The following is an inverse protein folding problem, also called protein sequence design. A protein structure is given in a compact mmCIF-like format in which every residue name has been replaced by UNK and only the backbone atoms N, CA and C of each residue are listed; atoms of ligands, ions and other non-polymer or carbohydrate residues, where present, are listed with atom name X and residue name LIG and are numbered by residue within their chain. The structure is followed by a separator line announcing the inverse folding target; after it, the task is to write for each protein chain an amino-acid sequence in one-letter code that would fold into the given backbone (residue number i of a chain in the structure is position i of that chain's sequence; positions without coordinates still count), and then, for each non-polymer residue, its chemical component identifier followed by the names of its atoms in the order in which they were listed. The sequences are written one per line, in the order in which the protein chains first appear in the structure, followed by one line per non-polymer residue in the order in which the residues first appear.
data_IF_498479745907
#
_entry.id   IF_498479745907
#
_cell.length_a   1.000
_cell.length_b   1.000
_cell.length_c   1.000
_cell.angle_alpha   90.00
_cell.angle_beta   90.00
_cell.angle_gamma   90.00
#
_symmetry.space_group_name_H-M   'P 1'
#
loop_
_entity.id
_entity.type
_entity.pdbx_description
1 polymer ?
#
# COMPACT_ATOMS: atom_id res chain seq x y z
N UNK A 1 -38.63 -13.31 34.58
CA UNK A 1 -37.02 -13.51 34.05
C UNK A 1 -36.77 -13.02 32.81
N UNK A 2 -36.20 -11.44 32.54
CA UNK A 2 -36.08 -11.08 31.52
C UNK A 2 -34.52 -11.22 30.77
N UNK A 3 -35.50 -11.51 29.51
CA UNK A 3 -34.17 -11.69 28.50
C UNK A 3 -33.32 -10.34 27.90
N UNK A 4 -32.41 -10.65 28.23
CA UNK A 4 -31.29 -9.73 28.13
C UNK A 4 -30.35 -9.50 26.65
N UNK A 5 -30.98 -8.66 26.04
CA UNK A 5 -30.74 -8.40 24.35
C UNK A 5 -28.97 -8.06 24.36
N UNK A 6 -28.29 -9.20 23.85
CA UNK A 6 -26.78 -9.47 23.32
C UNK A 6 -27.17 -8.28 22.28
N UNK A 7 -25.74 -7.08 22.21
CA UNK A 7 -25.57 -6.52 21.26
C UNK A 7 -24.27 -7.14 20.95
N UNK A 8 -24.08 -6.87 19.30
CA UNK A 8 -22.52 -7.12 18.73
C UNK A 8 -21.07 -5.93 19.19
N UNK A 9 -20.21 -6.83 20.30
CA UNK A 9 -18.68 -6.08 20.33
C UNK A 9 -18.66 -5.34 19.10
N UNK A 10 -18.43 -3.92 19.37
CA UNK A 10 -17.59 -3.21 18.23
C UNK A 10 -16.07 -3.75 18.26
N UNK A 11 -15.91 -4.23 16.85
CA UNK A 11 -14.26 -4.10 16.94
C UNK A 11 -13.22 -3.56 17.45
N UNK A 12 -12.61 -3.58 18.59
CA UNK A 12 -11.66 -2.68 19.48
C UNK A 12 -10.50 -2.44 18.30
N UNK A 13 -10.28 -1.57 17.77
CA UNK A 13 -9.53 -0.83 17.16
C UNK A 13 -8.25 -0.51 18.23
N UNK A 14 -7.14 -2.13 18.17
CA UNK A 14 -5.77 -2.27 18.98
C UNK A 14 -5.18 -0.64 19.20
N UNK A 15 -5.19 -0.26 20.36
CA UNK A 15 -4.21 1.43 20.54
C UNK A 15 -2.85 0.84 20.38
N UNK A 16 -2.34 1.28 19.35
CA UNK A 16 -0.77 1.43 19.18
C UNK A 16 -0.06 1.49 20.39
N UNK A 17 1.36 0.79 20.74
CA UNK A 17 1.88 1.24 21.74
C UNK A 17 2.27 2.54 21.74
N UNK A 18 2.21 3.28 22.93
CA UNK A 18 2.73 4.62 22.99
C UNK A 18 4.27 4.85 22.66
N UNK A 19 4.90 4.05 22.45
CA UNK A 19 6.53 4.21 21.79
C UNK A 19 6.53 4.08 20.34
N UNK A 20 5.51 3.27 19.27
CA UNK A 20 5.40 2.71 18.52
C UNK A 20 5.51 4.52 17.31
N UNK A 21 6.56 4.47 16.24
CA UNK A 21 6.25 5.29 15.36
C UNK A 21 4.94 5.09 14.17
N UNK A 22 4.36 5.61 13.69
CA UNK A 22 3.99 6.04 12.54
C UNK A 22 4.02 5.67 11.11
N UNK A 23 4.08 4.17 10.79
CA UNK A 23 4.34 4.38 9.17
C UNK A 23 3.50 4.92 8.30
N UNK A 24 4.13 6.05 7.23
CA UNK A 24 3.50 7.26 6.98
C UNK A 24 3.03 6.75 5.62
N UNK A 25 3.76 5.58 5.12
CA UNK A 25 2.99 4.43 4.14
C UNK A 25 1.35 3.95 4.35
N UNK A 26 0.92 4.09 5.33
CA UNK A 26 -0.16 3.74 6.10
C UNK A 26 -1.39 4.78 5.66
N UNK A 27 -0.99 5.88 5.82
CA UNK A 27 -2.31 6.67 5.66
C UNK A 27 -2.04 7.31 4.14
N UNK A 28 -3.53 7.72 4.03
CA UNK A 28 -3.71 8.37 2.91
C UNK A 28 -3.59 9.74 2.78
N UNK A 29 -3.93 10.40 1.96
CA UNK A 29 -3.67 12.30 1.78
C UNK A 29 -4.25 12.78 2.97
N UNK A 30 -5.71 12.37 3.23
CA UNK A 30 -6.79 13.27 4.20
C UNK A 30 -6.06 12.77 5.83
N UNK A 31 -6.08 11.39 6.18
CA UNK A 31 -5.13 10.99 7.02
C UNK A 31 -3.84 11.36 7.32
N UNK A 32 -2.85 11.43 6.12
CA UNK A 32 -1.50 12.22 6.14
C UNK A 32 -1.62 13.88 6.77
N UNK A 33 -3.06 14.63 6.19
CA UNK A 33 -3.07 16.06 6.64
C UNK A 33 -3.45 15.90 8.35
N UNK A 34 -4.22 15.17 8.54
CA UNK A 34 -4.78 15.12 9.93
C UNK A 34 -3.43 14.69 10.80
N UNK A 35 -2.72 13.48 10.37
CA UNK A 35 -1.53 13.31 11.28
C UNK A 35 -0.82 14.69 11.33
N UNK A 36 -0.27 15.29 10.43
CA UNK A 36 0.62 16.88 10.35
C UNK A 36 -0.40 18.06 11.27
N UNK A 37 -1.78 18.24 11.14
CA UNK A 37 -2.46 18.97 11.87
C UNK A 37 -2.59 19.01 13.29
N UNK A 38 -1.66 17.59 13.68
CA UNK A 38 -1.70 16.81 15.24
C UNK A 38 -1.24 17.32 15.93
N UNK A 39 0.30 17.73 14.83
CA UNK A 39 1.45 18.02 15.28
C UNK A 39 1.78 19.37 15.11
N UNK A 40 0.89 20.06 14.66
CA UNK A 40 1.17 21.57 14.69
C UNK A 40 1.68 22.13 13.02
N UNK A 41 1.54 21.08 12.18
CA UNK A 41 1.98 21.74 10.45
C UNK A 41 0.93 22.13 10.25
N UNK A 42 1.25 22.83 9.32
CA UNK A 42 -0.21 23.48 8.28
C UNK A 42 -0.16 22.09 7.34
N UNK A 43 -1.53 22.04 6.44
CA UNK A 43 -1.60 20.42 5.67
C UNK A 43 -0.85 20.79 4.25
N UNK A 44 -0.09 21.81 4.02
CA UNK A 44 0.43 21.67 2.58
C UNK A 44 1.92 20.26 2.67
N UNK A 45 2.24 20.62 4.27
CA UNK A 45 3.19 19.63 4.95
C UNK A 45 3.59 18.19 4.62
N UNK A 46 2.05 17.68 4.89
CA UNK A 46 1.86 16.68 4.24
C UNK A 46 1.97 16.06 2.99
N UNK A 47 1.32 17.36 2.16
CA UNK A 47 1.93 16.94 0.69
C UNK A 47 2.99 17.04 -0.02
N UNK A 48 3.63 17.83 0.63
CA UNK A 48 5.87 18.19 0.59
C UNK A 48 6.21 16.46 0.89
N UNK A 49 5.62 15.96 1.65
CA UNK A 49 6.24 14.75 2.24
C UNK A 49 5.44 13.40 1.28
N UNK A 50 4.42 13.61 0.48
CA UNK A 50 4.03 12.58 0.23
C UNK A 50 4.68 12.75 -0.74
N UNK A 51 4.96 13.57 -1.77
CA UNK A 51 5.49 14.24 -2.58
C UNK A 51 6.70 13.17 -2.32
N UNK A 52 7.99 13.52 -1.70
CA UNK A 52 9.01 12.91 -1.38
C UNK A 52 8.61 11.23 -1.68
N UNK A 53 8.03 11.14 -0.74
CA UNK A 53 7.57 9.46 -0.78
C UNK A 53 7.48 8.72 -1.81
N UNK A 54 6.45 9.28 -2.54
CA UNK A 54 6.47 8.83 -3.44
C UNK A 54 6.85 9.46 -5.20
N UNK A 55 7.19 10.26 -5.60
CA UNK A 55 7.49 10.98 -6.89
C UNK A 55 9.15 10.65 -6.78
N UNK A 56 10.07 10.46 -5.54
CA UNK A 56 11.10 9.84 -5.45
C UNK A 56 11.59 8.68 -4.54
N UNK A 57 10.89 8.06 -4.25
CA UNK A 57 10.66 7.06 -3.46
C UNK A 57 11.71 7.27 -2.71
N UNK A 58 11.63 8.23 -1.51
CA UNK A 58 12.55 8.71 -0.79
C UNK A 58 12.15 7.82 0.92
N UNK A 59 12.18 7.25 1.76
CA UNK A 59 12.62 6.99 3.14
C UNK A 59 13.21 7.15 4.03
N UNK A 60 13.83 8.81 3.74
CA UNK A 60 14.74 9.35 4.73
C UNK A 60 14.25 10.69 4.94
N UNK A 61 13.94 11.04 6.12
CA UNK A 61 13.21 12.32 6.49
C UNK A 61 14.79 13.33 6.08
N UNK A 62 15.96 13.23 6.04
CA UNK A 62 16.75 13.41 6.13
C UNK A 62 17.34 14.39 4.61
N UNK A 63 16.84 13.15 3.29
CA UNK A 63 16.82 14.11 2.30
C UNK A 63 15.93 14.83 1.62
N UNK A 64 14.80 15.56 2.48
CA UNK A 64 13.75 16.34 1.91
C UNK A 64 14.08 17.40 2.11
N UNK A 65 14.96 18.42 1.46
CA UNK A 65 15.71 19.17 1.69
C UNK A 65 14.75 20.80 1.86
N UNK A 66 13.30 20.53 0.89
CA UNK A 66 12.58 21.56 0.91
C UNK A 66 11.46 21.50 2.36
N UNK A 67 12.30 20.36 3.44
CA UNK A 67 11.55 20.43 4.58
C UNK A 67 12.50 21.10 5.62
N UNK A 68 11.98 21.98 6.34
CA UNK A 68 12.50 22.60 7.50
C UNK A 68 13.02 21.73 8.51
N UNK A 69 14.28 22.21 9.48
CA UNK A 69 15.08 21.00 10.39
C UNK A 69 14.15 20.60 11.43
N UNK A 70 13.16 21.41 11.87
CA UNK A 70 12.70 21.36 13.00
C UNK A 70 11.38 20.17 13.05
N UNK A 71 10.67 20.40 11.63
CA UNK A 71 9.72 19.34 11.33
C UNK A 71 10.28 17.93 10.71
N UNK A 72 11.72 17.80 10.08
CA UNK A 72 12.70 16.54 10.12
C UNK A 72 12.60 16.37 11.21
N UNK A 73 13.25 16.66 12.20
CA UNK A 73 13.32 15.80 14.02
C UNK A 73 12.07 15.69 14.18
N UNK A 74 11.01 16.44 14.16
CA UNK A 74 9.80 15.64 14.63
C UNK A 74 9.33 14.74 14.11
N UNK A 75 9.29 14.78 12.62
CA UNK A 75 9.26 13.58 12.26
C UNK A 75 10.22 12.11 12.08
N UNK A 76 11.10 12.34 12.34
CA UNK A 76 12.15 10.97 12.91
C UNK A 76 11.98 10.59 14.28
N UNK A 77 10.61 11.37 15.13
CA UNK A 77 10.40 10.97 16.69
C UNK A 77 9.14 10.63 16.36
N UNK A 78 8.51 10.63 15.89
CA UNK A 78 7.33 9.93 15.87
C UNK A 78 6.47 9.17 14.81
N UNK A 79 7.73 9.15 13.88
CA UNK A 79 7.23 8.48 11.99
C UNK A 79 8.27 8.08 11.91
N UNK A 80 7.97 6.95 10.68
CA UNK A 80 8.87 6.44 10.00
C UNK A 80 8.08 6.13 8.46
N UNK A 81 9.42 5.61 7.45
CA UNK A 81 8.37 5.59 5.96
C UNK A 81 9.22 3.75 6.27
N UNK A 82 8.47 3.20 5.88
CA UNK A 82 8.81 1.62 5.69
C UNK A 82 7.84 1.02 5.39
N UNK A 83 8.65 0.53 4.06
CA UNK A 83 8.14 -0.37 3.01
C UNK A 83 8.55 -1.89 2.74
N UNK A 84 7.62 -2.98 2.90
CA UNK A 84 8.03 -4.22 2.89
C UNK A 84 9.44 -4.66 2.00
N UNK A 85 10.60 -5.47 1.99
CA UNK A 85 11.82 -5.72 1.74
C UNK A 85 11.32 -6.85 0.64
N UNK A 86 12.45 -6.71 -0.32
CA UNK A 86 12.60 -7.84 -1.14
C UNK A 86 13.39 -8.90 -1.00
N UNK A 87 12.78 -10.36 -0.50
CA UNK A 87 13.74 -11.57 0.16
C UNK A 87 14.37 -12.18 -1.45
N UNK A 88 13.52 -12.15 -2.21
CA UNK A 88 13.99 -12.68 -3.48
C UNK A 88 13.80 -12.56 -4.60
N UNK A 89 14.36 -11.92 -5.66
CA UNK A 89 13.78 -11.37 -7.17
C UNK A 89 14.31 -12.11 -8.80
N UNK A 90 13.19 -12.92 -9.21
CA UNK A 90 13.19 -13.16 -10.61
C UNK A 90 13.42 -12.35 -11.66
N UNK A 91 13.95 -12.40 -12.74
CA UNK A 91 13.88 -11.71 -13.84
C UNK A 91 13.94 -12.58 -15.00
N UNK A 92 13.04 -12.30 -16.02
CA UNK A 92 12.75 -13.18 -17.07
C UNK A 92 13.72 -12.36 -18.25
N UNK A 93 13.47 -12.91 -19.48
CA UNK A 93 14.69 -12.66 -20.69
C UNK A 93 13.17 -11.86 -21.37
N UNK A 94 11.77 -11.60 -21.28
CA UNK A 94 10.75 -10.74 -21.52
C UNK A 94 10.80 -9.26 -20.78
N UNK A 95 12.02 -9.30 -20.02
CA UNK A 95 11.93 -7.93 -18.86
C UNK A 95 10.96 -8.11 -17.85
N UNK A 96 9.67 -9.42 -17.48
CA UNK A 96 9.34 -9.59 -16.52
C UNK A 96 9.88 -9.30 -14.82
N UNK A 97 9.33 -8.55 -13.82
CA UNK A 97 10.66 -9.00 -12.27
C UNK A 97 8.84 -9.53 -11.71
N UNK A 98 9.67 -10.44 -11.07
CA UNK A 98 8.95 -11.41 -9.85
C UNK A 98 9.55 -10.69 -8.92
N UNK A 99 9.03 -10.16 -7.71
CA UNK A 99 9.67 -10.31 -6.14
C UNK A 99 8.43 -11.24 -5.48
N UNK A 100 9.27 -11.74 -4.36
CA UNK A 100 8.76 -12.04 -3.21
C UNK A 100 9.54 -11.01 -1.99
N UNK A 101 8.21 -10.59 -1.30
CA UNK A 101 8.05 -9.51 -0.42
C UNK A 101 7.79 -10.30 0.64
N UNK A 102 8.61 -9.80 2.03
CA UNK A 102 8.59 -9.84 2.84
C UNK A 102 7.80 -8.97 4.21
N UNK A 103 6.48 -9.71 4.55
CA UNK A 103 5.48 -8.84 5.30
C UNK A 103 5.47 -9.45 6.79
N UNK A 104 6.39 -9.04 7.82
CA UNK A 104 6.61 -10.16 8.68
C UNK A 104 7.77 -11.52 9.09
N UNK A 105 7.08 -12.63 9.32
CA UNK A 105 7.22 -14.01 8.83
C UNK A 105 6.84 -14.33 7.59
N UNK A 106 5.90 -13.73 7.00
CA UNK A 106 5.59 -14.42 5.51
C UNK A 106 5.74 -13.50 4.43
N UNK A 107 5.53 -14.18 3.01
CA UNK A 107 6.03 -13.62 1.71
C UNK A 107 4.81 -13.52 0.96
N UNK A 108 4.53 -12.29 0.45
CA UNK A 108 3.80 -12.11 -0.70
C UNK A 108 4.79 -11.85 -1.90
N UNK A 109 3.62 -11.77 -3.08
CA UNK A 109 4.44 -12.06 -4.64
C UNK A 109 4.17 -10.59 -5.20
N UNK A 110 5.21 -9.64 -5.88
CA UNK A 110 4.82 -8.80 -6.67
C UNK A 110 5.56 -8.78 -8.23
N UNK A 111 4.38 -8.91 -9.12
CA UNK A 111 5.30 -8.83 -10.55
C UNK A 111 5.03 -7.46 -11.00
N UNK A 112 6.26 -7.10 -12.19
CA UNK A 112 6.27 -5.98 -12.46
C UNK A 112 6.51 -6.85 -14.28
N UNK A 113 5.42 -6.15 -14.83
CA UNK A 113 5.62 -6.50 -16.48
C UNK A 113 5.95 -5.76 -17.40
N UNK A 114 6.62 -5.30 -18.02
CA UNK A 114 6.88 -4.03 -19.18
C UNK A 114 6.25 -4.48 -20.19
N UNK A 115 5.56 -3.15 -20.84
CA UNK A 115 5.64 -3.82 -22.39
C UNK A 115 5.73 -2.31 -23.03
N UNK A 116 5.59 -2.29 -24.58
CA UNK A 116 6.01 -0.85 -25.38
C UNK A 116 5.59 0.15 -24.47
N UNK A 117 4.22 0.13 -24.51
CA UNK A 117 3.40 1.50 -23.99
C UNK A 117 3.16 1.68 -22.80
N UNK A 118 3.38 0.40 -21.88
CA UNK A 118 2.93 0.68 -20.71
C UNK A 118 3.88 -0.08 -19.55
N UNK A 119 3.42 -0.03 -18.40
CA UNK A 119 4.45 -0.58 -16.97
C UNK A 119 3.42 -1.42 -16.48
N UNK A 120 3.24 -2.59 -16.01
CA UNK A 120 2.29 -3.20 -15.39
C UNK A 120 2.57 -3.49 -14.16
N UNK A 121 2.21 -3.58 -12.84
CA UNK A 121 2.13 -4.08 -11.40
C UNK A 121 1.11 -4.86 -10.81
N UNK A 122 1.43 -6.01 -11.04
CA UNK A 122 0.51 -6.83 -9.97
C UNK A 122 0.59 -6.86 -8.26
N UNK A 123 -0.22 -6.52 -7.93
CA UNK A 123 0.13 -6.27 -6.42
C UNK A 123 -1.04 -7.42 -5.30
N UNK A 124 -0.29 -7.59 -4.83
CA UNK A 124 -1.03 -8.85 -3.67
C UNK A 124 -1.78 -8.03 -2.54
N UNK A 125 -2.94 -8.69 -1.92
CA UNK A 125 -4.41 -7.76 -1.14
C UNK A 125 -4.19 -8.55 0.45
N UNK A 126 -4.01 -10.07 0.18
CA UNK A 126 -3.36 -11.03 1.44
C UNK A 126 -2.11 -11.85 1.26
N UNK A 127 -1.93 -12.12 3.01
CA UNK A 127 -1.10 -13.14 2.45
C UNK A 127 -2.18 -14.96 2.77
N UNK A 128 -1.69 -15.66 1.37
CA UNK A 128 -3.11 -16.33 1.54
C UNK A 128 -4.30 -16.19 0.57
N UNK A 129 -5.05 -17.06 0.57
CA UNK A 129 -6.31 -17.23 0.14
C UNK A 129 -7.75 -18.09 0.57
N UNK A 130 -8.82 -17.42 1.38
CA UNK A 130 -10.10 -17.98 1.60
C UNK A 130 -10.93 -18.37 0.23
N UNK A 131 -10.60 -18.53 -0.12
CA UNK A 131 -11.70 -18.92 -1.38
C UNK A 131 -11.50 -19.76 -2.35
N UNK A 132 -10.65 -20.79 -2.33
CA UNK A 132 -10.39 -22.08 -2.52
C UNK A 132 -10.64 -22.23 -3.97
N UNK A 133 -10.41 -21.96 -4.84
CA UNK A 133 -10.37 -21.36 -6.40
C UNK A 133 -8.83 -22.72 -6.67
N UNK A 134 -9.61 -23.99 -7.85
CA UNK A 134 -9.06 -25.03 -7.59
C UNK A 134 -7.88 -25.25 -8.40
N UNK A 135 -7.83 -23.96 -9.15
CA UNK A 135 -6.55 -23.43 -10.37
C UNK A 135 -5.94 -22.71 -9.56
N UNK A 136 -6.18 -22.27 -8.82
CA UNK A 136 -5.08 -21.21 -7.71
C UNK A 136 -4.15 -21.56 -6.63
N UNK A 137 -2.77 -21.63 -7.73
CA UNK A 137 -1.42 -21.32 -5.84
C UNK A 137 -1.30 -21.40 -4.86
N UNK A 138 -2.01 -20.10 -4.79
CA UNK A 138 -2.20 -19.22 -3.37
C UNK A 138 -3.50 -19.59 -2.53
N UNK A 139 -4.57 -20.29 -3.36
CA UNK A 139 -5.85 -20.94 -2.72
C UNK A 139 -4.88 -22.38 -2.02
N UNK A 140 -4.02 -23.08 -2.26
CA UNK A 140 -3.57 -24.24 -1.91
C UNK A 140 -2.82 -24.49 -0.46
N UNK A 141 -2.03 -22.06 -0.17
CA UNK A 141 -1.75 -22.42 1.13
C UNK A 141 -2.51 -21.92 1.99
N UNK A 142 -3.65 -21.63 2.28
CA UNK A 142 -4.83 -21.42 2.62
C UNK A 142 -4.88 -19.62 2.74
N UNK A 143 -5.48 -19.18 3.98
CA UNK A 143 -5.77 -17.76 4.12
C UNK A 143 -4.68 -17.67 5.56
N UNK A 144 -3.92 -16.47 5.36
CA UNK A 144 -3.33 -16.23 6.94
C UNK A 144 -4.37 -15.10 7.48
N UNK A 145 -3.75 -14.16 6.68
CA UNK A 145 -3.50 -12.86 7.17
C UNK A 145 -4.37 -11.54 6.10
N UNK A 146 -4.80 -10.29 6.36
CA UNK A 146 -4.88 -9.17 5.64
C UNK A 146 -3.60 -8.45 5.66
N UNK A 147 -2.78 -8.14 4.60
CA UNK A 147 -1.84 -6.95 4.18
C UNK A 147 -2.77 -5.49 4.89
N UNK A 148 -1.74 -5.01 5.50
CA UNK A 148 -2.32 -3.38 5.58
C UNK A 148 -1.84 -2.51 4.49
N UNK A 149 -2.16 -1.61 5.12
CA UNK A 149 -1.99 -0.33 3.57
C UNK A 149 -1.09 -0.03 3.35
N UNK A 150 0.50 0.10 4.04
CA UNK A 150 1.63 0.34 3.82
C UNK A 150 2.45 -1.19 3.43
N UNK A 151 1.91 -2.56 4.01
CA UNK A 151 1.92 -3.70 3.30
C UNK A 151 1.81 -3.78 1.56
N UNK A 152 0.56 -2.85 1.15
CA UNK A 152 -0.24 -2.99 -0.37
C UNK A 152 0.64 -1.75 -1.29
N UNK A 153 0.51 -0.66 -0.87
CA UNK A 153 1.32 0.33 -1.93
C UNK A 153 2.50 0.22 -1.50
N UNK A 154 3.22 0.12 -0.35
CA UNK A 154 4.80 -0.30 0.05
C UNK A 154 5.02 -1.26 -1.83
N UNK A 155 4.22 -2.50 -2.03
CA UNK A 155 4.23 -2.89 -3.09
C UNK A 155 5.09 -2.25 -3.88
N UNK A 156 3.84 -1.65 -4.37
CA UNK A 156 4.33 0.10 -5.72
C UNK A 156 5.64 0.61 -5.24
N UNK A 157 5.47 1.09 -4.32
CA UNK A 157 6.58 2.04 -3.53
C UNK A 157 8.43 1.46 -4.23
N UNK A 158 8.21 -0.27 -3.38
CA UNK A 158 9.49 -0.72 -3.50
C UNK A 158 9.89 -1.04 -5.15
N UNK A 159 8.83 -1.31 -5.80
CA UNK A 159 9.02 -1.75 -7.30
C UNK A 159 9.40 -0.12 -8.18
N UNK A 160 8.79 0.67 -7.36
CA UNK A 160 8.91 1.88 -8.35
C UNK A 160 10.64 2.37 -7.97
N UNK A 161 10.71 2.28 -6.48
CA UNK A 161 12.43 2.61 -6.22
C UNK A 161 13.01 1.62 -6.73
N UNK A 162 12.71 0.01 -7.30
CA UNK A 162 13.84 -0.57 -7.69
C UNK A 162 13.94 -0.22 -9.45
N UNK A 163 12.74 -0.39 -10.12
CA UNK A 163 12.47 0.29 -11.34
C UNK A 163 12.90 1.59 -11.59
N UNK A 164 13.04 2.56 -10.79
CA UNK A 164 13.79 3.64 -10.96
C UNK A 164 12.17 5.14 -10.91
N UNK A 165 12.41 6.06 -9.63
CA UNK A 165 11.51 7.14 -9.64
C UNK A 165 11.28 8.03 -10.29
N UNK A 166 10.28 8.55 -10.47
CA UNK A 166 9.38 9.58 -11.87
C UNK A 166 10.59 10.71 -11.75
N UNK A 167 10.71 11.06 -10.51
CA UNK A 167 11.76 12.27 -10.59
C UNK A 167 12.91 12.28 -10.64
N UNK A 168 13.41 10.96 -10.62
CA UNK A 168 14.90 10.30 -10.65
C UNK A 168 15.41 10.16 -12.25
N UNK A 169 14.38 9.54 -12.70
CA UNK A 169 14.84 8.80 -13.99
C UNK A 169 14.05 9.52 -15.25
N UNK A 170 12.56 10.64 -14.79
CA UNK A 170 12.17 11.39 -15.57
C UNK A 170 10.77 10.41 -16.53
N UNK A 171 10.84 9.23 -16.22
CA UNK A 171 9.97 8.39 -16.95
C UNK A 171 9.13 7.81 -15.81
N UNK A 172 7.72 7.72 -15.37
CA UNK A 172 6.86 7.07 -14.74
C UNK A 172 7.21 5.21 -14.60
N UNK A 173 7.59 4.64 -13.74
CA UNK A 173 8.32 3.05 -13.42
C UNK A 173 6.85 2.27 -13.75
N UNK A 174 5.79 2.63 -13.24
CA UNK A 174 4.52 2.25 -13.02
C UNK A 174 3.69 2.87 -13.57
N UNK A 175 2.80 2.48 -14.72
CA UNK A 175 1.58 3.41 -15.49
C UNK A 175 0.51 2.39 -15.21
N UNK A 176 0.09 1.16 -14.56
CA UNK A 176 -0.69 0.60 -14.39
C UNK A 176 -0.41 -0.55 -13.12
N UNK A 177 -1.93 -0.58 -12.16
CA UNK A 177 -1.85 -1.22 -11.17
C UNK A 177 -3.13 -2.06 -11.48
N UNK A 178 -2.86 -3.96 -11.30
CA UNK A 178 -3.79 -4.19 -10.92
C UNK A 178 -3.67 -5.02 -9.61
N UNK A 179 -4.83 -5.25 -9.02
CA UNK A 179 -4.87 -5.98 -7.95
C UNK A 179 -5.44 -7.62 -7.76
N UNK A 180 -4.42 -8.36 -8.93
CA UNK A 180 -4.65 -9.65 -9.05
C UNK A 180 -3.19 -10.50 -8.47
N UNK A 181 -2.55 -9.73 -7.85
CA UNK A 181 -1.69 -11.26 -6.81
C UNK A 181 -2.18 -11.87 -5.19
N UNK A 182 -1.81 -12.12 -5.00
CA UNK A 182 -2.43 -12.97 -3.26
C UNK A 182 -3.19 -12.45 -2.96
N UNK A 183 -4.34 -12.94 -2.56
CA UNK A 183 -5.67 -12.70 -1.77
C UNK A 183 -6.69 -12.70 -3.09
N UNK A 184 -7.81 -12.13 -1.94
CA UNK A 184 -8.97 -11.86 -2.76
C UNK A 184 -9.60 -9.86 -1.97
N UNK A 185 -9.20 -9.10 -3.31
CA UNK A 185 -9.12 -7.50 -2.69
C UNK A 185 -10.62 -7.11 -1.51
N UNK A 186 -11.60 -7.81 -2.17
CA UNK A 186 -12.75 -7.48 -1.30
C UNK A 186 -12.62 -8.17 -0.04
N UNK A 187 -12.51 -8.84 0.25
CA UNK A 187 -11.70 -9.54 2.14
C UNK A 187 -11.00 -8.54 2.78
N UNK A 188 -10.24 -7.77 2.22
CA UNK A 188 -9.44 -6.64 2.69
C UNK A 188 -9.62 -5.08 2.28
N UNK A 189 -10.88 -4.84 1.84
CA UNK A 189 -11.33 -3.21 1.78
C UNK A 189 -11.08 -2.34 2.61
N UNK A 190 -10.74 -2.17 4.01
CA UNK A 190 -10.23 -1.82 4.64
C UNK A 190 -8.80 -1.17 4.38
N UNK A 191 -8.12 -1.94 3.66
CA UNK A 191 -6.49 -1.79 3.77
C UNK A 191 -6.33 -1.58 1.84
N UNK A 192 -7.02 -2.10 1.03
CA UNK A 192 -7.13 -1.54 -0.16
C UNK A 192 -7.74 -0.39 -0.87
N UNK A 193 -8.88 -0.39 -0.25
CA UNK A 193 -9.07 1.08 -0.20
C UNK A 193 -8.16 2.48 -0.21
N UNK A 194 -7.96 2.61 0.77
CA UNK A 194 -6.57 3.67 1.16
C UNK A 194 -5.60 3.01 0.68
N UNK A 195 -5.16 1.87 0.34
CA UNK A 195 -3.86 2.06 -1.08
C UNK A 195 -4.14 1.96 -2.13
N UNK A 196 -5.27 2.40 -3.08
CA UNK A 196 -5.80 2.68 -4.12
C UNK A 196 -6.11 4.01 -4.34
N UNK A 197 -6.48 4.79 -3.00
CA UNK A 197 -6.60 6.22 -2.95
C UNK A 197 -5.03 6.35 -3.27
N UNK A 198 -3.83 6.16 -2.74
CA UNK A 198 -2.86 6.70 -2.73
C UNK A 198 -2.03 6.35 -4.08
N UNK A 199 -2.65 5.43 -4.85
CA UNK A 199 -2.02 5.25 -6.29
C UNK A 199 -2.86 6.05 -7.13
N UNK A 200 -3.98 6.53 -6.97
CA UNK A 200 -4.61 7.20 -7.70
C UNK A 200 -4.53 8.95 -7.43
N UNK A 201 -3.82 9.14 -6.39
CA UNK A 201 -3.40 10.87 -5.49
C UNK A 201 -2.41 11.43 -6.90
N UNK A 202 -2.68 12.69 -6.65
CA UNK A 202 -1.32 13.57 -7.46
C UNK A 202 -0.42 13.64 -6.56
N UNK A 203 -0.09 13.28 -5.56
CA UNK A 203 0.95 13.43 -4.42
C UNK A 203 0.97 12.07 -4.17
N UNK A 204 0.58 10.89 -4.47
CA UNK A 204 0.84 9.75 -4.51
C UNK A 204 1.56 9.15 -5.39
N UNK A 205 0.81 7.96 -6.71
CA UNK A 205 1.14 7.73 -7.68
C UNK A 205 0.63 8.14 -8.65
N UNK A 206 -0.24 9.13 -8.56
CA UNK A 206 -1.22 10.07 -9.62
C UNK A 206 -1.31 8.84 -10.62
N UNK A 207 -1.59 7.84 -10.84
CA UNK A 207 -2.58 7.03 -11.38
C UNK A 207 -3.95 7.38 -12.00
N UNK A 208 -3.93 7.33 -13.56
CA UNK A 208 -5.43 7.35 -13.49
C UNK A 208 -6.32 6.41 -13.18
N UNK A 209 -7.49 6.33 -12.75
CA UNK A 209 -8.30 5.26 -12.46
C UNK A 209 -8.63 4.15 -13.11
N UNK A 210 -8.51 4.35 -14.47
CA UNK A 210 -8.63 3.29 -15.77
C UNK A 210 -7.23 2.73 -15.67
N UNK A 211 -6.34 2.69 -15.04
CA UNK A 211 -5.15 2.26 -15.14
C UNK A 211 -5.07 1.76 -13.44
N UNK A 212 -5.73 1.62 -12.58
CA UNK A 212 -6.03 0.83 -11.58
C UNK A 212 -6.69 -0.47 -11.52
N UNK A 213 -7.10 -1.31 -11.61
CA UNK A 213 -7.39 -2.52 -11.58
C UNK A 213 -7.88 -3.25 -10.33
N UNK A 214 -8.89 -3.37 -10.06
CA UNK A 214 -9.33 -4.76 -8.53
C UNK A 214 -10.16 -5.55 -9.28
N UNK A 215 -9.70 -6.72 -9.34
CA UNK A 215 -10.13 -8.10 -9.79
C UNK A 215 -10.47 -8.91 -8.69
N UNK A 216 -11.99 -9.65 -8.88
CA UNK A 216 -12.25 -10.21 -7.74
C UNK A 216 -13.23 -11.50 -8.36
N UNK A 217 -13.47 -12.54 -7.62
CA UNK A 217 -14.05 -13.69 -7.37
C UNK A 217 -15.62 -13.30 -7.13
N UNK A 218 -15.61 -12.50 -6.86
CA UNK A 218 -17.44 -12.35 -6.88
C UNK A 218 -17.80 -12.36 -5.44
N UNK A 219 -17.20 -11.91 -4.44
CA UNK A 219 -17.90 -11.09 -2.94
C UNK A 219 -19.11 -10.09 -3.14
N UNK A 220 -19.82 -10.53 -3.21
CA UNK A 220 -21.02 -9.37 -3.80
C UNK A 220 -21.31 -8.08 -2.50
N UNK A 221 -21.46 -8.45 -1.65
CA UNK A 221 -21.85 -7.14 -0.52
C UNK A 221 -20.82 -6.13 -0.50
N UNK A 222 -19.44 -6.74 -0.48
CA UNK A 222 -18.18 -5.95 -0.59
C UNK A 222 -18.01 -5.30 -2.03
N UNK A 223 -18.55 -6.04 -3.02
CA UNK A 223 -18.88 -5.41 -3.84
C UNK A 223 -19.41 -3.97 -4.18
N UNK A 224 -20.67 -3.88 -3.79
CA UNK A 224 -21.34 -2.96 -3.41
C UNK A 224 -21.29 -2.07 -2.65
N UNK A 225 -20.31 -2.10 -1.72
CA UNK A 225 -19.36 -1.56 -0.55
C UNK A 225 -19.00 -0.48 -1.41
N UNK A 226 -18.14 -1.19 -2.04
CA UNK A 226 -16.70 -0.76 -3.25
C UNK A 226 -17.51 0.76 -4.09
N UNK A 227 -18.45 -0.02 -4.94
CA UNK A 227 -19.44 0.76 -5.60
C UNK A 227 -19.84 2.27 -5.23
N UNK A 228 -20.07 2.46 -3.69
CA UNK A 228 -20.53 3.84 -3.38
C UNK A 228 -18.90 5.01 -2.99
#
# INVERSE_FOLDING_TARGET
MSEQIVTPDTAALTVPNKDAKINLLDLNRQQMREFFKNMGEKPFRADQVMKWMYHYCCDDFDEMTDINKVLRSKLKEVAEIRAPEVVEEQRSTDGTIKWAIAVGDQRVETVYIPEEDRATLCVSSQVGCALECKFCSTAQQGFNRNLRVSEIIGQVWRAAKIVGAVKTTGVRPITNVVMMGMGEPLLNLNNVVPAMEIMLDDFGFGLSKRRVTLSTSGVVPALDKLAI
#
